data_IF_043998146685
#
_entry.id   IF_043998146685
#
_cell.length_a   1.000
_cell.length_b   1.000
_cell.length_c   1.000
_cell.angle_alpha   90.00
_cell.angle_beta   90.00
_cell.angle_gamma   90.00
#
_symmetry.space_group_name_H-M   'P 1'
#
loop_
_entity.id
_entity.type
_entity.pdbx_description
1 polymer ?
#
# COMPACT_ATOMS: atom_id res chain seq x y z
N UNK A 1 11.22 9.27 -6.32
CA UNK A 1 10.65 8.43 -7.41
C UNK A 1 10.76 7.14 -7.56
N UNK A 2 11.97 6.40 -8.18
CA UNK A 2 12.24 5.10 -8.56
C UNK A 2 11.18 3.99 -7.52
N UNK A 3 11.10 4.10 -6.02
CA UNK A 3 10.81 3.11 -5.42
C UNK A 3 9.11 2.92 -5.59
N UNK A 4 8.74 4.47 -5.79
CA UNK A 4 7.23 4.19 -5.97
C UNK A 4 6.78 3.77 -7.33
N UNK A 5 7.36 4.06 -8.16
CA UNK A 5 7.38 2.79 -9.26
C UNK A 5 7.85 1.14 -9.34
N UNK A 6 8.42 0.85 -8.52
CA UNK A 6 8.12 -0.31 -8.69
C UNK A 6 6.43 -1.16 -8.18
N UNK A 7 5.71 0.01 -7.41
CA UNK A 7 4.64 -0.69 -7.14
C UNK A 7 3.65 -0.32 -8.03
N UNK A 8 3.68 1.07 -8.86
CA UNK A 8 2.69 1.75 -9.46
C UNK A 8 3.26 2.34 -10.44
N UNK A 9 3.04 1.94 -11.57
CA UNK A 9 3.94 2.78 -12.88
C UNK A 9 3.71 4.03 -13.40
N UNK A 10 2.28 4.63 -13.14
CA UNK A 10 1.98 5.76 -13.10
C UNK A 10 2.57 6.87 -12.24
N UNK A 11 3.36 7.55 -12.97
CA UNK A 11 3.84 9.13 -12.45
C UNK A 11 2.86 9.84 -11.65
N UNK A 12 1.64 10.14 -12.56
CA UNK A 12 1.03 10.48 -12.38
C UNK A 12 -0.28 10.73 -11.41
N UNK A 13 -0.29 9.28 -11.46
CA UNK A 13 -1.32 8.88 -10.37
C UNK A 13 -0.41 9.34 -8.42
N UNK A 14 1.19 8.75 -8.56
CA UNK A 14 2.02 8.62 -7.83
C UNK A 14 2.01 10.43 -7.35
N UNK A 15 2.19 11.27 -8.10
CA UNK A 15 2.64 12.63 -7.90
C UNK A 15 1.24 13.07 -6.90
N UNK A 16 0.16 12.78 -7.33
CA UNK A 16 -1.23 12.98 -6.78
C UNK A 16 -1.38 12.01 -5.24
N UNK A 17 -1.12 11.33 -4.79
CA UNK A 17 -1.03 10.87 -3.34
C UNK A 17 0.17 11.05 -2.26
N UNK A 18 0.94 10.84 -3.33
CA UNK A 18 2.27 11.41 -2.92
C UNK A 18 2.06 13.27 -2.26
N UNK A 19 1.12 13.67 -3.12
CA UNK A 19 0.66 15.36 -2.63
C UNK A 19 -0.08 15.41 -1.43
N UNK A 20 -1.11 14.28 -1.19
CA UNK A 20 -2.11 14.44 0.01
C UNK A 20 -1.95 13.56 0.69
N UNK A 21 -0.85 12.92 0.93
CA UNK A 21 -1.06 11.62 1.57
C UNK A 21 0.75 11.88 2.45
N UNK A 22 0.98 11.24 3.54
CA UNK A 22 2.37 11.01 3.79
C UNK A 22 2.86 9.43 3.35
N UNK A 23 4.10 9.88 3.30
CA UNK A 23 5.03 8.65 2.82
C UNK A 23 5.95 8.61 3.76
N UNK A 24 6.90 7.21 4.21
CA UNK A 24 7.65 6.71 4.41
C UNK A 24 8.69 6.01 3.74
N UNK A 25 9.57 5.75 4.08
CA UNK A 25 11.02 5.02 4.07
C UNK A 25 11.47 4.64 5.05
N UNK A 26 11.70 3.35 4.26
CA UNK A 26 12.71 1.95 5.08
C UNK A 26 13.90 2.14 4.41
N UNK A 27 15.19 2.78 5.31
CA UNK A 27 16.59 2.83 4.86
C UNK A 27 17.12 1.68 5.59
N UNK A 28 18.28 1.05 4.93
CA UNK A 28 19.41 0.59 5.62
C UNK A 28 20.85 0.67 4.87
N UNK A 29 21.47 0.65 6.31
CA UNK A 29 23.12 1.02 5.48
C UNK A 29 23.11 2.14 4.88
N UNK A 30 21.96 3.53 5.12
CA UNK A 30 22.17 4.72 4.28
C UNK A 30 21.81 4.61 2.89
N UNK A 31 21.25 3.28 2.56
CA UNK A 31 20.34 3.07 1.16
C UNK A 31 18.94 3.11 1.07
N UNK A 32 17.88 3.57 1.02
CA UNK A 32 16.57 3.51 0.79
C UNK A 32 16.12 2.03 0.23
N UNK A 33 15.96 1.80 1.15
CA UNK A 33 14.79 -0.47 0.22
C UNK A 33 14.02 -0.43 0.37
N UNK A 34 12.78 0.63 1.07
CA UNK A 34 11.12 0.19 0.44
C UNK A 34 10.79 1.85 0.80
N UNK A 35 9.29 1.65 0.86
CA UNK A 35 8.78 2.80 0.99
C UNK A 35 6.89 2.50 1.30
N UNK A 36 6.18 3.72 1.84
CA UNK A 36 5.00 2.87 2.38
C UNK A 36 4.18 4.40 1.95
N UNK A 37 3.34 4.79 1.00
CA UNK A 37 2.76 5.80 1.19
C UNK A 37 0.77 5.78 1.67
N UNK A 38 0.72 6.56 2.28
CA UNK A 38 -0.68 6.68 3.64
C UNK A 38 -1.50 7.77 3.03
N UNK A 39 -2.84 7.28 2.48
CA UNK A 39 -3.81 8.55 2.12
C UNK A 39 -4.77 8.25 3.27
N UNK A 40 -5.24 9.85 4.05
CA UNK A 40 -6.66 9.67 4.97
C UNK A 40 -7.79 8.71 4.09
N UNK A 41 -8.60 7.27 4.33
CA UNK A 41 -9.54 7.38 3.62
C UNK A 41 -10.79 8.39 4.09
N UNK A 42 -10.95 8.14 5.56
CA UNK A 42 -12.25 8.94 6.11
C UNK A 42 -11.93 8.98 7.63
N UNK A 43 -12.52 9.36 8.70
CA UNK A 43 -12.26 9.93 9.86
C UNK A 43 -12.20 8.08 10.49
N UNK A 44 -12.01 7.27 10.15
CA UNK A 44 -12.29 6.07 10.65
C UNK A 44 -11.00 5.14 9.91
N UNK A 45 -10.38 5.24 8.68
CA UNK A 45 -9.17 4.53 7.88
C UNK A 45 -8.89 5.26 7.00
N UNK A 46 -7.52 4.36 6.71
CA UNK A 46 -6.35 5.15 6.22
C UNK A 46 -6.09 4.00 4.77
N UNK A 47 -5.78 4.50 3.99
CA UNK A 47 -5.79 3.70 2.72
C UNK A 47 -4.07 3.49 2.72
N UNK A 48 -3.35 2.40 2.71
CA UNK A 48 -1.95 1.56 1.78
C UNK A 48 -2.14 1.93 0.20
N UNK A 49 -1.72 3.70 0.10
CA UNK A 49 -1.85 3.91 -1.77
C UNK A 49 -0.63 3.39 -2.37
N UNK A 50 0.67 3.08 -2.17
CA UNK A 50 1.50 2.56 -2.32
C UNK A 50 2.55 1.69 -1.61
N UNK A 51 3.22 0.74 -1.79
CA UNK A 51 4.25 -0.20 -0.48
C UNK A 51 5.24 -1.42 -1.68
N UNK A 52 6.26 -0.69 -1.54
CA UNK A 52 7.27 -1.23 -2.30
C UNK A 52 8.41 -1.84 -1.30
N UNK A 53 9.41 -3.05 -1.71
CA UNK A 53 10.94 -3.06 -1.11
C UNK A 53 11.24 -3.39 -2.64
N UNK A 54 12.56 -2.86 -3.04
CA UNK A 54 13.79 -2.89 -3.78
C UNK A 54 13.82 -4.64 -3.97
N UNK A 55 13.74 -4.92 -4.86
CA UNK A 55 14.15 -6.45 -5.35
C UNK A 55 15.21 -7.13 -4.71
N UNK A 56 16.64 -6.57 -4.54
CA UNK A 56 17.74 -7.22 -3.89
C UNK A 56 17.29 -7.33 -2.84
N UNK A 57 16.54 -6.57 -1.74
CA UNK A 57 16.45 -6.59 -0.27
C UNK A 57 15.09 -7.60 0.02
N UNK A 58 14.02 -7.84 -0.81
CA UNK A 58 12.71 -8.37 -0.73
C UNK A 58 13.12 -9.79 -0.04
N UNK A 59 12.61 -10.32 1.20
CA UNK A 59 12.50 -11.83 1.83
C UNK A 59 12.92 -11.43 3.02
N UNK A 60 13.37 -10.19 2.98
CA UNK A 60 13.99 -10.07 4.46
C UNK A 60 13.39 -9.56 5.62
N UNK A 61 12.59 -9.19 5.58
CA UNK A 61 11.49 -8.65 6.53
C UNK A 61 11.28 -7.22 6.11
N UNK A 62 11.59 -6.28 5.46
CA UNK A 62 11.68 -5.30 5.16
C UNK A 62 9.48 -4.76 4.86
N UNK A 63 9.27 -5.74 4.25
CA UNK A 63 7.94 -5.20 4.05
C UNK A 63 7.07 -5.47 5.42
N UNK A 64 7.64 -6.69 5.94
CA UNK A 64 6.93 -6.62 6.96
C UNK A 64 6.75 -5.49 7.87
N UNK A 65 8.31 -4.86 8.37
CA UNK A 65 8.75 -3.70 8.77
C UNK A 65 7.90 -2.56 8.51
N UNK A 66 7.46 -2.35 7.42
CA UNK A 66 6.89 -1.47 6.42
C UNK A 66 5.03 -1.56 7.02
N UNK A 67 4.54 -2.57 7.17
CA UNK A 67 3.32 -2.67 7.32
C UNK A 67 2.91 -2.71 8.94
N UNK A 68 3.95 -3.03 9.62
CA UNK A 68 3.77 -2.66 11.27
C UNK A 68 4.09 -1.41 11.34
N UNK A 69 4.56 -0.54 10.74
CA UNK A 69 5.04 1.01 10.69
C UNK A 69 3.32 1.43 10.37
N UNK A 70 2.74 1.08 9.35
CA UNK A 70 1.71 1.30 9.13
C UNK A 70 0.56 1.81 10.14
N UNK A 71 0.49 -0.10 10.62
CA UNK A 71 -0.14 0.21 12.00
C UNK A 71 0.21 0.16 12.48
N UNK A 72 1.08 0.87 13.23
CA UNK A 72 1.42 2.11 14.74
C UNK A 72 1.11 2.97 14.36
N UNK A 73 1.28 3.73 13.15
CA UNK A 73 0.63 5.22 12.72
C UNK A 73 -0.55 5.09 12.84
N UNK A 74 -1.39 4.03 12.30
CA UNK A 74 -2.45 4.27 11.97
C UNK A 74 -3.65 3.69 13.78
N UNK A 75 -2.94 3.30 14.16
CA UNK A 75 -3.18 3.30 15.88
C UNK A 75 -3.29 4.81 16.87
N UNK A 76 -1.68 4.99 16.35
CA UNK A 76 -1.70 6.41 16.91
C UNK A 76 -2.43 7.78 16.42
N UNK A 77 -3.25 7.57 15.23
CA UNK A 77 -4.15 8.58 14.62
C UNK A 77 -5.45 8.69 15.08
N UNK A 78 -5.55 7.20 15.94
CA UNK A 78 -6.91 6.94 15.99
C UNK A 78 -7.91 6.35 14.94
N UNK A 79 -7.18 5.79 14.15
CA UNK A 79 -8.03 4.75 13.03
C UNK A 79 -8.63 3.61 13.28
N UNK A 80 -9.74 3.01 12.69
CA UNK A 80 -9.91 1.77 13.15
C UNK A 80 -9.51 1.04 12.29
N UNK A 81 -9.22 1.03 10.94
CA UNK A 81 -9.19 0.30 9.77
C UNK A 81 -7.89 0.87 9.07
N UNK A 82 -7.23 -0.53 8.26
CA UNK A 82 -6.55 -0.07 7.01
C UNK A 82 -6.84 -0.46 6.23
N UNK A 83 -7.13 0.31 4.85
CA UNK A 83 -7.61 -0.55 3.61
C UNK A 83 -6.37 -0.76 2.46
N UNK A 84 -6.47 -1.68 1.49
CA UNK A 84 -5.35 -1.90 0.74
C UNK A 84 -6.03 -2.87 -0.71
N UNK A 85 -5.99 -1.47 -1.86
CA UNK A 85 -6.80 -2.38 -2.96
C UNK A 85 -5.38 -2.67 -3.49
N UNK A 86 -5.55 -3.53 -4.21
CA UNK A 86 -4.87 -4.39 -5.10
C UNK A 86 -5.23 -5.05 -6.41
N UNK A 87 -4.11 -4.75 -7.33
CA UNK A 87 -5.00 -5.71 -8.96
C UNK A 87 -5.07 -7.39 -8.80
N UNK A 88 -5.95 -7.47 -9.49
CA UNK A 88 -6.22 -9.06 -8.67
C UNK A 88 -5.19 -10.27 -9.33
N UNK A 89 -4.41 -9.70 -10.68
CA UNK A 89 -3.06 -10.44 -10.69
C UNK A 89 -2.00 -10.31 -9.98
N UNK A 90 -1.94 -9.43 -8.92
CA UNK A 90 -0.85 -9.93 -8.28
C UNK A 90 -0.56 -11.26 -7.03
N UNK A 91 -0.78 -11.86 -7.28
CA UNK A 91 -0.92 -13.55 -6.22
C UNK A 91 0.30 -12.95 -5.19
N UNK A 92 1.16 -12.73 -5.08
CA UNK A 92 2.45 -12.74 -4.15
C UNK A 92 1.92 -11.47 -3.51
N UNK A 93 1.31 -10.65 -3.78
CA UNK A 93 0.91 -9.45 -2.92
C UNK A 93 -0.16 -10.27 -1.49
N UNK A 94 -1.08 -10.73 -2.50
CA UNK A 94 -2.60 -11.59 -2.18
C UNK A 94 -2.20 -12.28 -0.11
N UNK A 95 -1.14 -12.62 -0.69
CA UNK A 95 -0.75 -13.97 0.61
C UNK A 95 0.31 -13.24 1.48
N UNK A 96 0.88 -12.40 1.02
CA UNK A 96 1.64 -11.25 2.41
C UNK A 96 0.85 -10.15 3.29
N UNK A 97 -0.47 -9.89 2.91
CA UNK A 97 -1.21 -8.98 3.21
C UNK A 97 -2.25 -10.08 4.10
N UNK A 98 -2.84 -11.17 3.70
CA UNK A 98 -3.36 -11.76 4.60
C UNK A 98 -2.62 -12.75 5.67
N UNK A 99 -1.13 -13.11 5.57
CA UNK A 99 -0.27 -13.31 6.90
C UNK A 99 0.00 -12.14 7.45
N UNK A 100 -0.12 -10.79 7.58
CA UNK A 100 -0.25 -10.08 8.35
C UNK A 100 -1.79 -8.97 9.00
N UNK A 101 -2.76 -10.77 8.59
CA UNK A 101 -4.34 -10.22 9.32
C UNK A 101 -5.41 -9.30 8.07
N UNK A 102 -4.55 -8.60 7.35
CA UNK A 102 -5.73 -8.19 6.29
C UNK A 102 -6.32 -9.33 5.87
N UNK A 103 -7.78 -9.04 5.79
CA UNK A 103 -8.67 -9.68 5.51
C UNK A 103 -9.58 -9.28 3.76
N UNK A 104 -9.65 -9.91 3.00
CA UNK A 104 -11.09 -9.30 1.76
C UNK A 104 -11.96 -8.94 2.39
N UNK A 105 -12.07 -7.59 2.10
CA UNK A 105 -13.64 -7.38 2.21
C UNK A 105 -14.41 -7.03 0.99
N UNK A 106 -13.83 -6.78 -0.28
CA UNK A 106 -14.42 -6.32 -1.74
C UNK A 106 -13.89 -6.83 -3.33
N UNK A 107 -14.27 -7.12 -3.98
CA UNK A 107 -14.03 -6.91 -5.24
C UNK A 107 -14.62 -5.32 -6.05
N UNK A 108 -13.71 -4.98 -6.53
CA UNK A 108 -14.05 -3.45 -7.15
C UNK A 108 -13.66 -3.91 -8.74
N UNK A 109 -15.14 -4.12 -9.61
CA UNK A 109 -15.06 -3.92 -10.98
C UNK A 109 -14.80 -2.74 -11.30
N UNK A 110 -14.35 -2.85 -12.96
CA UNK A 110 -14.47 -1.52 -13.69
C UNK A 110 -13.96 -0.96 -13.46
N UNK A 111 -12.71 -0.76 -12.19
CA UNK A 111 -11.75 0.64 -11.88
C UNK A 111 -10.66 1.08 -13.05
N UNK A 112 -11.87 2.03 -13.39
CA UNK A 112 -11.32 2.72 -14.44
C UNK A 112 -9.82 3.78 -13.78
N UNK A 113 -8.81 3.50 -14.11
CA UNK A 113 -8.11 4.25 -14.53
C UNK A 113 -7.78 5.30 -15.20
N UNK A 114 -8.68 6.51 -15.38
CA UNK A 114 -8.88 7.27 -16.61
C UNK A 114 -7.09 7.22 -17.25
N UNK A 115 -6.42 7.25 -17.54
CA UNK A 115 -5.25 6.97 -18.14
C UNK A 115 -4.94 6.10 -18.41
N UNK A 116 -4.92 5.10 -18.35
CA UNK A 116 -5.17 3.94 -18.79
C UNK A 116 -5.84 3.50 -19.88
N UNK A 117 -7.14 3.84 -20.19
CA UNK A 117 -8.20 3.56 -20.90
C UNK A 117 -8.96 2.09 -20.61
N UNK A 118 -8.39 1.35 -19.32
CA UNK A 118 -8.17 -0.29 -19.33
C UNK A 118 -8.76 -0.33 -17.99
N UNK A 119 -10.08 -1.18 -18.16
CA UNK A 119 -10.80 -1.81 -16.77
C UNK A 119 -10.03 -2.48 -15.97
N UNK A 120 -9.61 -2.58 -14.60
CA UNK A 120 -9.01 -3.14 -13.62
C UNK A 120 -10.13 -3.70 -12.68
N UNK A 121 -9.63 -5.16 -12.10
CA UNK A 121 -10.71 -5.71 -11.35
C UNK A 121 -9.56 -5.87 -10.11
N UNK A 122 -9.86 -4.61 -8.75
CA UNK A 122 -9.55 -4.87 -7.21
C UNK A 122 -9.99 -5.51 -6.61
N UNK A 123 -8.96 -6.33 -5.97
CA UNK A 123 -9.22 -6.68 -4.49
C UNK A 123 -9.31 -5.89 -3.52
N UNK A 124 -9.84 -5.45 -2.27
CA UNK A 124 -9.94 -4.39 -1.58
C UNK A 124 -9.67 -5.15 -0.07
N UNK A 125 -8.75 -4.99 0.25
CA UNK A 125 -8.38 -6.10 2.32
C UNK A 125 -8.33 -4.79 2.66
N UNK A 126 -8.85 -5.19 3.92
CA UNK A 126 -9.21 -4.63 5.23
C UNK A 126 -7.97 -5.32 6.32
N UNK A 127 -7.46 -4.40 7.31
CA UNK A 127 -6.91 -4.58 9.02
C UNK A 127 -7.47 -4.04 9.83
N UNK A 128 -8.47 -4.42 10.49
CA UNK A 128 -9.21 -4.01 11.52
C UNK A 128 -7.83 -3.77 12.55
N UNK A 129 -7.73 -2.38 13.42
CA UNK A 129 -6.96 -2.20 14.70
C UNK A 129 -7.48 -2.35 15.91
N UNK A 130 -7.14 -3.21 16.73
CA UNK A 130 -8.06 -3.79 17.82
C UNK A 130 -7.59 -2.91 18.95
#
# INVERSE_FOLDING_TARGET
>A
MDLLLLADPSEHMIAQYIRDGNYYIASMAGEDVGVVVLLIHNTEAIDIMNIAVVGKWQGQGFGKSLIQHVISEATAGGYRRILIATDNSSIGQLALYQKYGFHMIKIEYDYLINHYKKKFLRTVYNFEIG
#
